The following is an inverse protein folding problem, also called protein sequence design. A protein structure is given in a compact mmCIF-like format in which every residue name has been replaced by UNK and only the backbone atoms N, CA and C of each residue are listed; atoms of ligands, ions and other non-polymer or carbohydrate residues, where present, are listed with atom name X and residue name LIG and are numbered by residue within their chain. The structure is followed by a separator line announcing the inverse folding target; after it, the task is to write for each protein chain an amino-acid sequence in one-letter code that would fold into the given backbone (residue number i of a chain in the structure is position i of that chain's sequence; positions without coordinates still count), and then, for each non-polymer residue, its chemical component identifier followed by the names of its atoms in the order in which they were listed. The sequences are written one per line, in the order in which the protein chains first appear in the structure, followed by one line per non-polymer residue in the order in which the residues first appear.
data_IF_126688494932
#
_entry.id   IF_126688494932
#
_cell.length_a   1.000
_cell.length_b   1.000
_cell.length_c   1.000
_cell.angle_alpha   90.00
_cell.angle_beta   90.00
_cell.angle_gamma   90.00
#
_symmetry.space_group_name_H-M   'P 1'
#
loop_
_entity.id
_entity.type
_entity.pdbx_description
1 polymer ?
#
# COMPACT_ATOMS: atom_id res chain seq x y z
N UNK A 1 -9.28 9.68 -3.90
CA UNK A 1 -9.44 8.05 -3.20
C UNK A 1 -8.19 8.32 -2.74
N UNK A 2 -8.59 7.68 -1.50
CA UNK A 2 -7.79 6.98 -0.54
C UNK A 2 -8.16 5.69 -0.26
N UNK A 3 -6.83 4.51 0.09
CA UNK A 3 -6.64 3.29 0.24
C UNK A 3 -5.41 3.02 0.96
N UNK A 4 -5.81 1.93 2.25
CA UNK A 4 -5.40 1.93 3.36
C UNK A 4 -4.96 0.28 3.43
N UNK A 5 -3.46 -0.40 3.19
CA UNK A 5 -3.30 -1.54 3.15
C UNK A 5 -2.60 -1.80 4.47
N UNK A 6 -3.34 -3.05 5.35
CA UNK A 6 -2.59 -3.58 6.60
C UNK A 6 -1.44 -4.87 6.34
N UNK A 7 -0.67 -4.93 6.51
CA UNK A 7 0.36 -6.74 6.48
C UNK A 7 0.17 -7.03 8.19
N UNK A 8 0.36 -8.35 7.97
CA UNK A 8 0.17 -8.71 9.64
C UNK A 8 1.02 -8.59 9.81
N UNK A 9 1.81 -8.71 11.09
CA UNK A 9 2.92 -8.60 11.48
C UNK A 9 3.65 -10.10 12.02
N UNK A 10 2.75 -10.62 11.63
CA UNK A 10 3.55 -12.10 11.86
C UNK A 10 3.88 -12.60 10.23
N UNK A 11 4.02 -11.84 9.00
CA UNK A 11 4.90 -11.71 8.16
C UNK A 11 5.67 -10.87 7.44
N UNK A 12 6.49 -11.06 8.07
CA UNK A 12 7.75 -9.75 8.50
C UNK A 12 8.26 -9.91 6.45
N UNK A 13 8.25 -8.46 6.00
CA UNK A 13 8.97 -8.79 4.89
C UNK A 13 10.50 -8.22 4.92
N UNK A 14 11.53 -7.56 4.01
CA UNK A 14 12.48 -7.45 3.88
C UNK A 14 12.69 -5.87 4.01
N UNK A 15 13.84 -5.18 4.63
CA UNK A 15 13.91 -3.88 4.52
C UNK A 15 13.74 -3.27 3.26
N UNK A 16 12.77 -1.97 3.40
CA UNK A 16 12.21 -1.34 2.30
C UNK A 16 11.14 -1.77 1.41
N UNK A 17 10.94 -3.03 1.35
CA UNK A 17 9.30 -3.70 0.65
C UNK A 17 8.49 -3.31 0.73
N UNK A 18 7.99 -2.24 2.53
CA UNK A 18 6.75 -1.78 2.34
C UNK A 18 6.82 -0.46 1.71
N UNK A 19 7.92 0.36 1.71
CA UNK A 19 8.17 1.28 0.36
C UNK A 19 8.02 1.27 -0.77
N UNK A 20 8.48 0.41 -1.24
CA UNK A 20 8.29 -0.52 -2.65
C UNK A 20 6.79 -1.21 -3.06
N UNK A 21 6.18 -1.52 -2.03
CA UNK A 21 5.16 -1.98 -1.94
C UNK A 21 3.91 -0.15 -2.17
N UNK A 22 4.40 0.51 -1.64
CA UNK A 22 3.35 1.41 -1.10
C UNK A 22 3.49 2.09 -2.63
N UNK A 23 4.95 2.52 -3.29
CA UNK A 23 5.48 2.96 -4.06
C UNK A 23 4.39 2.26 -5.61
N UNK A 24 4.72 0.86 -5.42
CA UNK A 24 4.38 0.18 -6.57
C UNK A 24 2.74 0.42 -6.95
N UNK A 25 1.97 0.64 -6.01
CA UNK A 25 0.46 0.47 -5.67
C UNK A 25 0.22 2.04 -5.97
N UNK A 26 0.80 2.89 -5.45
CA UNK A 26 0.58 4.75 -5.89
C UNK A 26 0.77 4.52 -7.28
N UNK A 27 1.66 3.94 -7.97
CA UNK A 27 2.04 4.32 -9.40
C UNK A 27 0.83 3.45 -10.10
N UNK A 28 0.14 2.54 -10.01
CA UNK A 28 -0.80 1.64 -10.36
C UNK A 28 -1.82 2.32 -10.20
N UNK A 29 -2.24 3.10 -9.20
CA UNK A 29 -3.25 3.67 -9.01
C UNK A 29 -3.63 5.12 -9.80
N UNK A 30 -2.48 5.42 -10.12
CA UNK A 30 -2.16 6.69 -10.42
C UNK A 30 -2.47 6.58 -12.40
N UNK A 31 -1.96 5.63 -12.83
CA UNK A 31 -2.68 4.92 -13.49
C UNK A 31 -3.75 4.87 -14.52
N UNK A 32 -4.40 3.97 -13.85
CA UNK A 32 -5.57 3.89 -13.61
C UNK A 32 -6.39 4.74 -13.26
N UNK A 33 -6.67 5.80 -12.46
CA UNK A 33 -7.46 6.37 -12.14
C UNK A 33 -6.90 7.68 -12.53
N UNK A 34 -6.59 8.47 -13.53
CA UNK A 34 -5.50 9.45 -13.71
C UNK A 34 -6.26 10.94 -13.19
N UNK A 35 -7.55 11.21 -13.07
CA UNK A 35 -8.41 12.09 -12.70
C UNK A 35 -8.59 12.42 -11.35
N UNK A 36 -8.53 11.16 -10.78
CA UNK A 36 -8.43 11.20 -9.29
C UNK A 36 -7.37 11.07 -8.35
N UNK A 37 -7.11 12.00 -7.72
CA UNK A 37 -5.74 11.76 -6.75
C UNK A 37 -5.96 10.53 -5.84
N UNK A 38 -5.16 9.45 -5.84
CA UNK A 38 -4.96 8.13 -5.09
C UNK A 38 -3.79 8.38 -4.29
N UNK A 39 -4.52 8.11 -3.00
CA UNK A 39 -3.24 8.28 -1.84
C UNK A 39 -3.46 6.36 -1.20
N UNK A 40 -1.90 5.94 -1.20
CA UNK A 40 -1.83 4.59 -0.89
C UNK A 40 -1.13 4.87 0.98
N UNK A 41 -1.70 3.82 1.54
CA UNK A 41 -1.07 3.81 2.58
C UNK A 41 -0.25 2.11 3.15
N UNK A 42 0.52 2.20 2.97
CA UNK A 42 0.72 0.63 3.59
C UNK A 42 1.59 0.30 5.24
N UNK A 43 0.83 -0.36 5.97
CA UNK A 43 1.35 -0.24 7.52
C UNK A 43 1.42 -1.67 8.00
N UNK A 44 1.71 -2.46 8.73
CA UNK A 44 2.12 -3.46 9.70
C UNK A 44 0.72 -3.31 10.81
N UNK A 45 -0.21 -4.29 10.54
CA UNK A 45 -1.54 -4.48 11.74
C UNK A 45 -1.29 -5.70 12.47
N UNK A 46 -2.30 -5.92 13.17
CA UNK A 46 -2.73 -6.87 13.86
C UNK A 46 -2.97 -8.56 12.90
N UNK A 47 -3.63 -7.97 11.70
CA UNK A 47 -4.26 -9.04 10.46
C UNK A 47 -3.93 -7.92 9.39
N UNK A 48 -4.44 -8.90 8.50
CA UNK A 48 -4.07 -8.58 6.55
C UNK A 48 -5.75 -7.72 6.46
N UNK A 49 -5.69 -6.75 6.09
CA UNK A 49 -6.90 -5.84 5.95
C UNK A 49 -6.47 -4.86 4.45
N UNK A 50 -7.75 -4.57 3.81
CA UNK A 50 -7.99 -3.61 2.40
C UNK A 50 -8.81 -2.47 2.69
#
# INVERSE_FOLDING_TARGET
MRIEVTIAKTSPLPTGAIDALAGELSRRIQYAFPDNEGHVSVRYAAANNL
#
